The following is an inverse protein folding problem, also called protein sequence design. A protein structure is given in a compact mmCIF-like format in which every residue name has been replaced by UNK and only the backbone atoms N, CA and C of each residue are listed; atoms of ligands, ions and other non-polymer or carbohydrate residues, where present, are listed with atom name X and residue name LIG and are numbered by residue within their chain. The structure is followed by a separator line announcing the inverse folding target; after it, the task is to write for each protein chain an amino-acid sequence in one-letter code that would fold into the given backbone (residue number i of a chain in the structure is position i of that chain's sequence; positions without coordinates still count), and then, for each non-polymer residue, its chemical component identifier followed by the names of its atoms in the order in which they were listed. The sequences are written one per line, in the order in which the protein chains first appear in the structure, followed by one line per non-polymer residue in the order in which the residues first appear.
data_IF_913594013923
#
_entry.id   IF_913594013923
#
_cell.length_a   1.000
_cell.length_b   1.000
_cell.length_c   1.000
_cell.angle_alpha   90.00
_cell.angle_beta   90.00
_cell.angle_gamma   90.00
#
_symmetry.space_group_name_H-M   'P 1'
#
loop_
_entity.id
_entity.type
_entity.pdbx_description
1 polymer ?
#
# COMPACT_ATOMS: atom_id res chain seq x y z
N UNK A 1 6.20 60.46 47.73
CA UNK A 1 5.78 59.06 47.84
C UNK A 1 4.98 58.62 46.58
N UNK A 2 5.53 58.29 45.54
CA UNK A 2 5.27 58.28 44.05
C UNK A 2 4.26 56.86 43.73
N UNK A 3 3.35 57.29 43.10
CA UNK A 3 2.28 56.27 42.93
C UNK A 3 3.19 55.42 42.00
N UNK A 4 3.19 54.12 41.55
CA UNK A 4 3.50 53.07 40.27
C UNK A 4 2.56 52.95 39.32
N UNK A 5 2.73 53.31 38.11
CA UNK A 5 1.64 53.00 37.32
C UNK A 5 1.79 51.72 36.04
N UNK A 6 2.34 50.86 36.99
CA UNK A 6 2.65 49.83 35.62
C UNK A 6 2.13 48.48 36.02
N UNK A 7 0.94 48.39 36.90
CA UNK A 7 0.02 47.58 37.05
C UNK A 7 -0.84 47.58 36.60
N UNK A 8 -0.58 47.96 34.71
CA UNK A 8 -1.53 48.21 33.91
C UNK A 8 -0.99 47.63 32.40
N UNK A 9 -0.60 46.31 32.71
CA UNK A 9 -0.46 45.20 31.42
C UNK A 9 -0.98 44.36 31.62
N UNK A 10 -1.69 44.05 32.32
CA UNK A 10 -2.28 42.86 32.74
C UNK A 10 -3.95 42.25 31.68
N UNK A 11 -4.16 42.12 30.80
CA UNK A 11 -4.84 42.20 29.84
C UNK A 11 -4.70 42.57 28.27
N UNK A 12 -3.82 41.72 27.34
CA UNK A 12 -4.16 41.98 25.86
C UNK A 12 -2.73 41.26 25.43
N UNK A 13 -2.96 39.61 25.57
CA UNK A 13 -2.47 38.25 24.90
C UNK A 13 -3.83 37.80 24.48
N UNK A 14 -4.35 38.17 23.71
CA UNK A 14 -5.70 37.72 23.19
C UNK A 14 -5.29 36.47 22.18
N UNK A 15 -5.54 35.43 22.95
CA UNK A 15 -5.81 34.45 21.81
C UNK A 15 -5.38 34.25 19.90
N UNK A 16 -4.28 33.87 19.89
CA UNK A 16 -3.62 33.46 18.48
C UNK A 16 -3.80 32.49 18.19
N UNK A 17 -4.69 32.00 18.25
CA UNK A 17 -5.20 30.71 17.45
C UNK A 17 -4.60 30.45 16.14
N UNK A 18 -3.85 29.97 15.57
CA UNK A 18 -3.37 29.89 14.72
C UNK A 18 -4.51 28.65 13.67
N UNK A 19 -5.18 29.26 13.01
CA UNK A 19 -5.96 28.56 11.86
C UNK A 19 -5.07 27.26 11.30
N UNK A 20 -4.69 26.41 11.64
CA UNK A 20 -3.68 25.69 11.02
C UNK A 20 -4.83 25.12 9.32
N UNK A 21 -4.25 25.49 8.59
CA UNK A 21 -5.43 24.75 7.67
C UNK A 21 -5.44 23.24 7.68
N UNK A 22 -6.66 22.78 7.78
CA UNK A 22 -6.75 21.48 7.87
C UNK A 22 -7.13 20.84 6.29
N UNK A 23 -6.20 20.95 5.79
CA UNK A 23 -6.04 19.90 4.45
C UNK A 23 -7.01 18.50 4.60
N UNK A 24 -8.25 18.59 4.64
CA UNK A 24 -9.33 17.55 4.58
C UNK A 24 -8.84 16.43 3.74
N UNK A 25 -8.13 15.70 4.37
CA UNK A 25 -7.64 14.85 3.04
C UNK A 25 -8.99 14.06 2.63
N UNK A 26 -9.42 14.09 1.54
CA UNK A 26 -10.64 12.83 0.74
C UNK A 26 -10.49 11.46 1.18
N UNK A 27 -11.06 11.26 2.29
CA UNK A 27 -10.75 9.68 2.63
C UNK A 27 -11.50 8.86 2.22
N UNK A 28 -12.29 9.25 1.33
CA UNK A 28 -13.67 8.17 0.32
C UNK A 28 -12.55 7.93 -1.09
N UNK A 29 -11.07 8.42 -1.12
CA UNK A 29 -10.32 7.70 -2.20
C UNK A 29 -9.35 6.38 -1.76
N UNK A 30 -9.49 5.37 -2.62
CA UNK A 30 -7.86 4.58 -2.05
C UNK A 30 -6.44 5.60 -2.13
N UNK A 31 -5.55 5.13 -1.15
CA UNK A 31 -4.30 5.69 -0.60
C UNK A 31 -3.73 5.22 -2.05
N UNK A 32 -3.54 3.99 -2.48
CA UNK A 32 -2.81 3.60 -3.66
C UNK A 32 -2.50 4.63 -4.28
N UNK A 33 -3.37 5.38 -4.99
CA UNK A 33 -2.74 6.32 -5.78
C UNK A 33 -1.50 7.02 -5.12
N UNK A 34 -1.62 7.50 -4.07
CA UNK A 34 -0.74 8.42 -2.91
C UNK A 34 0.47 7.57 -2.91
N UNK A 35 0.36 6.41 -2.93
CA UNK A 35 1.64 5.65 -2.88
C UNK A 35 2.66 5.36 -3.97
N UNK A 36 4.06 5.05 -3.76
CA UNK A 36 4.77 4.70 -5.19
C UNK A 36 4.73 3.72 -5.73
N UNK A 37 5.13 4.07 -6.87
CA UNK A 37 4.77 2.62 -8.22
C UNK A 37 5.16 1.35 -7.62
N UNK A 38 6.40 1.78 -7.31
CA UNK A 38 7.64 0.55 -6.05
C UNK A 38 6.52 -0.22 -5.47
N UNK A 39 5.99 0.43 -4.57
CA UNK A 39 4.83 -0.19 -3.63
C UNK A 39 3.78 -0.51 -3.91
N UNK A 40 3.35 0.16 -4.52
CA UNK A 40 1.89 -0.54 -5.76
C UNK A 40 1.73 -1.41 -6.40
N UNK A 41 3.14 -1.95 -7.26
CA UNK A 41 3.44 -3.19 -8.07
C UNK A 41 3.92 -4.38 -7.00
N UNK A 42 4.45 -3.94 -5.87
CA UNK A 42 4.15 -4.75 -4.35
C UNK A 42 3.45 -5.50 -3.85
N UNK A 43 2.19 -4.35 -3.57
CA UNK A 43 1.08 -4.74 -3.18
C UNK A 43 0.16 -5.47 -4.20
N UNK A 44 0.51 -5.30 -5.60
CA UNK A 44 -0.30 -5.97 -6.83
C UNK A 44 0.12 -7.08 -7.00
N UNK A 45 1.27 -7.52 -7.04
CA UNK A 45 1.92 -8.96 -6.73
C UNK A 45 0.98 -9.80 -4.92
N UNK A 46 0.91 -9.22 -4.07
CA UNK A 46 0.70 -9.78 -2.92
C UNK A 46 -0.88 -10.03 -3.19
N UNK A 47 -2.32 -8.82 -3.61
CA UNK A 47 -2.90 -9.33 -3.62
C UNK A 47 -3.31 -10.51 -5.19
N UNK A 48 -2.22 -10.86 -6.06
CA UNK A 48 -2.42 -11.63 -6.74
C UNK A 48 -2.32 -13.03 -6.48
N UNK A 49 -0.97 -13.04 -5.61
CA UNK A 49 -0.68 -14.04 -4.43
C UNK A 49 -1.99 -14.22 -3.68
N UNK A 50 -2.56 -13.65 -3.26
CA UNK A 50 -3.24 -14.18 -2.11
C UNK A 50 -4.94 -14.56 -3.12
N UNK A 51 -5.16 -13.85 -4.19
CA UNK A 51 -6.15 -14.97 -5.36
C UNK A 51 -6.21 -15.66 -5.36
N UNK A 52 -4.77 -16.28 -5.87
CA UNK A 52 -4.72 -17.51 -6.72
C UNK A 52 -4.48 -18.38 -4.86
N UNK A 53 -3.70 -17.90 -3.95
CA UNK A 53 -3.71 -18.89 -3.13
C UNK A 53 -5.45 -19.34 -2.70
N UNK A 54 -6.39 -18.35 -2.90
CA UNK A 54 -7.80 -18.54 -2.57
C UNK A 54 -8.41 -18.70 -3.98
N UNK A 55 -7.87 -19.49 -4.35
CA UNK A 55 -8.86 -19.80 -5.97
C UNK A 55 -9.72 -20.47 -5.99
N UNK A 56 -9.96 -21.28 -4.74
CA UNK A 56 -11.08 -22.21 -4.61
C UNK A 56 -12.40 -21.19 -3.46
N UNK A 57 -11.83 -20.55 -2.96
CA UNK A 57 -12.79 -19.83 -2.09
C UNK A 57 -13.12 -18.45 -2.78
N UNK A 58 -14.04 -18.25 -3.65
CA UNK A 58 -14.70 -17.22 -4.63
C UNK A 58 -14.63 -15.66 -4.23
N UNK A 59 -15.41 -15.53 -3.31
CA UNK A 59 -15.29 -14.41 -1.98
C UNK A 59 -13.73 -13.51 -2.28
N UNK A 60 -12.69 -14.21 -1.43
CA UNK A 60 -11.41 -13.99 -1.40
C UNK A 60 -10.89 -13.89 -2.46
N UNK A 61 -11.07 -14.64 -3.33
CA UNK A 61 -10.50 -14.82 -4.48
C UNK A 61 -10.85 -13.51 -5.59
N UNK A 62 -12.15 -13.37 -5.36
CA UNK A 62 -12.23 -12.11 -6.17
C UNK A 62 -12.01 -10.77 -5.68
N UNK A 63 -12.80 -10.55 -4.29
CA UNK A 63 -11.84 -9.21 -3.77
C UNK A 63 -10.32 -8.78 -3.84
N UNK A 64 -9.40 -10.30 -3.19
CA UNK A 64 -7.98 -9.84 -3.82
C UNK A 64 -7.48 -9.77 -5.36
N UNK A 65 -8.47 -10.39 -6.47
CA UNK A 65 -8.08 -10.20 -8.00
C UNK A 65 -8.96 -8.74 -8.34
N UNK A 66 -9.78 -8.40 -8.08
CA UNK A 66 -10.49 -7.06 -7.75
C UNK A 66 -9.41 -5.83 -7.38
N UNK A 67 -8.51 -6.17 -6.33
CA UNK A 67 -7.60 -4.95 -5.62
C UNK A 67 -6.41 -5.04 -6.26
N UNK A 68 -6.41 -6.25 -7.23
CA UNK A 68 -5.00 -6.59 -8.16
C UNK A 68 -4.89 -5.88 -9.21
N UNK A 69 -6.22 -5.36 -9.77
CA UNK A 69 -6.98 -5.05 -11.11
C UNK A 69 -6.51 -3.50 -11.05
N UNK A 70 -7.16 -3.04 -9.88
CA UNK A 70 -7.00 -1.54 -9.23
C UNK A 70 -5.62 -1.16 -9.12
N UNK A 71 -4.90 -1.81 -8.90
CA UNK A 71 -3.42 -1.36 -8.65
C UNK A 71 -2.26 -1.13 -9.90
N UNK A 72 -2.74 -2.18 -10.82
CA UNK A 72 -2.33 -1.84 -12.09
C UNK A 72 -2.83 -0.82 -12.66
N UNK A 73 -3.80 -0.11 -12.64
CA UNK A 73 -3.94 1.27 -12.82
C UNK A 73 -3.41 2.11 -12.08
N UNK A 74 -2.60 2.16 -11.10
CA UNK A 74 -2.38 2.94 -10.15
C UNK A 74 -0.67 2.76 -10.20
N UNK A 75 0.04 1.52 -10.99
CA UNK A 75 1.38 1.47 -10.75
C UNK A 75 2.10 1.45 -12.60
N UNK A 76 3.09 1.85 -12.60
CA UNK A 76 4.47 2.31 -14.19
C UNK A 76 5.07 1.07 -13.75
N UNK A 77 4.47 -0.14 -15.08
CA UNK A 77 6.05 -1.21 -15.04
C UNK A 77 5.08 -1.18 -16.68
N UNK A 78 6.42 -2.34 -17.11
CA UNK A 78 6.93 -2.59 -18.05
C UNK A 78 6.49 -4.12 -18.05
N UNK A 79 5.32 -4.46 -18.66
CA UNK A 79 3.97 -5.74 -18.74
C UNK A 79 4.91 -6.72 -20.21
N UNK A 80 5.12 -5.83 -20.79
CA UNK A 80 5.76 -6.75 -22.29
C UNK A 80 7.11 -7.21 -22.30
N UNK A 81 8.03 -6.58 -21.38
CA UNK A 81 8.86 -7.19 -20.63
C UNK A 81 8.99 -8.77 -20.32
N UNK A 82 8.28 -8.82 -19.89
CA UNK A 82 8.10 -10.25 -18.82
C UNK A 82 6.91 -10.44 -18.63
N UNK A 83 5.60 -10.73 -19.02
CA UNK A 83 4.54 -10.94 -18.60
C UNK A 83 3.72 -11.97 -17.41
N UNK A 84 4.94 -12.91 -17.26
CA UNK A 84 4.61 -14.14 -16.25
C UNK A 84 5.31 -13.66 -15.27
N UNK A 85 6.09 -12.97 -14.72
CA UNK A 85 7.11 -12.91 -13.93
C UNK A 85 6.69 -12.23 -12.62
N UNK A 86 5.31 -11.77 -12.54
CA UNK A 86 4.55 -11.56 -11.11
C UNK A 86 3.84 -13.13 -10.94
N UNK A 87 2.80 -13.63 -11.85
CA UNK A 87 2.72 -14.89 -11.74
C UNK A 87 3.55 -16.13 -11.94
N UNK A 88 4.66 -15.96 -12.08
CA UNK A 88 6.00 -17.57 -11.90
C UNK A 88 6.25 -17.31 -10.39
N UNK A 89 6.54 -15.88 -9.55
CA UNK A 89 6.84 -15.63 -8.64
C UNK A 89 6.02 -16.29 -8.11
N UNK A 90 4.66 -15.93 -7.81
CA UNK A 90 3.59 -16.15 -6.61
C UNK A 90 3.56 -18.31 -6.81
N UNK A 91 3.49 -18.42 -7.98
CA UNK A 91 3.33 -20.24 -7.82
C UNK A 91 4.45 -20.65 -7.48
N UNK A 92 5.51 -20.08 -6.86
CA UNK A 92 7.08 -20.82 -6.43
C UNK A 92 6.96 -20.35 -5.07
N UNK A 93 6.41 -19.83 -4.73
CA UNK A 93 5.78 -19.57 -3.74
C UNK A 93 4.75 -20.34 -2.45
N UNK A 94 3.75 -20.29 -3.46
CA UNK A 94 2.62 -20.96 -2.89
C UNK A 94 2.85 -22.39 -3.19
N UNK A 95 3.84 -22.75 -3.53
CA UNK A 95 4.09 -24.75 -4.04
C UNK A 95 5.37 -24.91 -2.88
N UNK A 96 5.56 -24.04 -1.84
CA UNK A 96 6.86 -24.37 -0.59
C UNK A 96 5.52 -25.00 0.21
N UNK A 97 6.41 -26.30 0.82
CA UNK A 97 5.90 -26.87 1.88
C UNK A 97 6.29 -25.94 3.12
N UNK A 98 5.08 -25.67 3.94
CA UNK A 98 5.37 -25.21 5.08
C UNK A 98 4.90 -26.00 6.29
N UNK A 99 5.64 -25.80 7.33
CA UNK A 99 5.28 -26.18 8.59
C UNK A 99 5.28 -25.79 9.51
N UNK A 100 4.14 -25.85 10.50
CA UNK A 100 4.62 -25.53 11.89
C UNK A 100 4.15 -26.25 13.16
N UNK A 101 4.89 -27.69 13.53
CA UNK A 101 4.07 -28.45 14.22
C UNK A 101 3.46 -27.80 15.82
N UNK A 102 3.89 -26.45 16.01
CA UNK A 102 2.92 -25.96 16.86
C UNK A 102 1.53 -25.82 16.52
N UNK A 103 0.97 -25.22 15.10
CA UNK A 103 0.24 -25.12 14.81
C UNK A 103 -0.87 -25.72 14.46
N UNK A 104 -0.19 -26.89 13.48
CA UNK A 104 -0.73 -28.25 13.28
C UNK A 104 -1.60 -28.95 13.86
N UNK A 105 -0.51 -29.10 15.39
CA UNK A 105 -1.10 -30.04 16.80
C UNK A 105 -2.53 -29.34 17.29
N UNK A 106 -2.72 -28.00 16.68
CA UNK A 106 -3.76 -27.40 17.15
C UNK A 106 -5.26 -27.24 16.07
N UNK A 107 -4.83 -27.13 14.93
CA UNK A 107 -6.00 -26.90 13.81
C UNK A 107 -5.07 -27.83 12.62
N UNK A 108 -6.27 -28.68 12.55
CA UNK A 108 -5.88 -29.84 11.61
C UNK A 108 -6.20 -29.69 10.35
N UNK A 109 -5.20 -29.45 9.27
CA UNK A 109 -5.21 -29.42 7.95
C UNK A 109 -5.42 -28.27 7.68
N UNK A 110 -4.33 -27.17 8.55
CA UNK A 110 -4.20 -25.96 8.34
C UNK A 110 -3.17 -25.83 7.13
N UNK A 111 -3.69 -24.48 6.49
CA UNK A 111 -2.22 -24.48 5.07
C UNK A 111 -1.98 -22.64 5.46
N UNK A 112 -0.43 -22.64 5.15
CA UNK A 112 0.06 -21.62 5.43
C UNK A 112 0.08 -20.76 4.00
N UNK A 113 -0.47 -20.52 3.53
CA UNK A 113 -0.36 -19.99 1.78
C UNK A 113 -0.67 -18.29 2.02
N UNK A 114 -1.11 -17.38 2.94
CA UNK A 114 -1.33 -16.76 3.65
C UNK A 114 0.53 -15.85 3.78
N UNK A 115 0.77 -16.96 4.78
CA UNK A 115 2.02 -16.86 5.36
C UNK A 115 2.85 -16.71 4.09
N UNK A 116 3.12 -17.72 3.00
CA UNK A 116 3.76 -17.46 1.86
C UNK A 116 3.53 -16.16 1.15
N UNK A 117 2.31 -16.02 0.66
CA UNK A 117 2.41 -14.38 0.26
C UNK A 117 2.73 -12.98 1.21
N UNK A 118 2.96 -13.12 2.13
CA UNK A 118 3.66 -12.46 3.01
C UNK A 118 4.95 -12.50 2.82
N UNK A 119 5.69 -13.60 2.73
CA UNK A 119 7.26 -14.00 2.36
C UNK A 119 7.44 -13.87 1.52
N UNK A 120 6.43 -13.57 0.03
CA UNK A 120 6.65 -13.15 -1.30
C UNK A 120 6.61 -11.75 -1.09
N UNK A 121 5.92 -11.02 -0.37
CA UNK A 121 6.17 -9.43 -0.26
C UNK A 121 7.14 -9.25 -0.02
N UNK A 122 7.66 -9.85 1.19
CA UNK A 122 8.78 -9.31 1.71
C UNK A 122 10.42 -10.08 1.42
N UNK A 123 10.34 -10.62 0.03
CA UNK A 123 11.30 -11.67 -0.77
C UNK A 123 12.25 -10.57 -1.36
N UNK A 124 13.76 -10.75 -1.66
CA UNK A 124 14.55 -10.22 -2.30
C UNK A 124 14.20 -10.11 -3.63
N UNK A 125 13.58 -11.92 -4.25
CA UNK A 125 13.25 -11.69 -5.64
C UNK A 125 11.52 -10.74 -5.63
N UNK A 126 10.88 -10.37 -5.17
CA UNK A 126 10.06 -9.33 -5.45
C UNK A 126 10.51 -7.95 -5.75
N UNK A 127 11.56 -7.74 -4.85
CA UNK A 127 12.35 -6.67 -4.85
C UNK A 127 13.29 -6.82 -5.99
N UNK A 128 14.04 -7.50 -6.63
CA UNK A 128 14.63 -7.69 -8.06
C UNK A 128 14.09 -7.12 -9.21
N UNK A 129 12.22 -7.72 -9.30
CA UNK A 129 11.20 -7.51 -9.80
C UNK A 129 10.87 -6.09 -9.82
N UNK A 130 10.91 -5.49 -8.86
CA UNK A 130 10.73 -3.97 -9.00
C UNK A 130 11.67 -3.13 -9.20
N UNK A 131 12.93 -3.72 -8.93
CA UNK A 131 14.09 -2.74 -9.74
C UNK A 131 14.48 -3.13 -11.36
N UNK A 132 13.71 -3.95 -11.89
CA UNK A 132 13.81 -4.31 -13.38
C UNK A 132 12.37 -4.69 -14.15
N UNK A 133 11.44 -4.19 -13.61
CA UNK A 133 9.99 -4.02 -14.19
C UNK A 133 9.52 -2.54 -13.94
N UNK A 134 9.67 -1.96 -12.60
CA UNK A 134 8.65 -0.84 -12.38
C UNK A 134 9.48 0.27 -13.13
N UNK A 135 8.50 1.26 -13.53
CA UNK A 135 8.94 2.78 -14.18
C UNK A 135 9.24 3.52 -13.20
N UNK A 136 9.92 4.77 -13.09
CA UNK A 136 10.09 5.63 -12.07
C UNK A 136 9.87 5.12 -10.87
N UNK A 137 10.50 3.92 -10.29
CA UNK A 137 9.78 3.34 -8.92
C UNK A 137 9.58 4.08 -7.74
N UNK A 138 9.90 5.69 -7.73
CA UNK A 138 10.18 6.55 -6.45
C UNK A 138 8.40 7.59 -6.92
N UNK A 139 8.23 7.86 -7.87
CA UNK A 139 6.68 8.37 -8.49
C UNK A 139 5.43 7.47 -7.85
N UNK A 140 4.53 8.35 -7.78
CA UNK A 140 3.14 7.91 -7.44
C UNK A 140 2.26 8.49 -9.00
N UNK A 141 0.95 7.90 -8.69
CA UNK A 141 -0.01 7.91 -9.82
C UNK A 141 -0.37 9.50 -9.74
N UNK A 142 -1.15 9.81 -8.06
CA UNK A 142 -1.33 11.21 -7.81
C UNK A 142 -0.40 11.87 -8.34
N UNK A 143 0.84 12.02 -8.50
CA UNK A 143 1.94 13.22 -8.15
C UNK A 143 1.99 13.44 -10.18
N UNK A 144 1.64 12.54 -10.65
CA UNK A 144 1.67 12.30 -12.34
C UNK A 144 0.30 13.35 -12.67
N UNK A 145 -0.77 12.98 -11.80
CA UNK A 145 -2.13 13.23 -12.61
C UNK A 145 -2.34 14.50 -12.08
N UNK A 146 -1.74 15.33 -11.07
CA UNK A 146 -2.08 16.52 -10.17
C UNK A 146 -2.61 17.23 -11.28
N UNK A 147 -2.29 17.37 -12.82
CA UNK A 147 -2.48 18.43 -13.24
C UNK A 147 -3.96 18.53 -13.83
N UNK A 148 -4.62 17.20 -13.59
CA UNK A 148 -6.58 16.91 -14.14
C UNK A 148 -7.52 18.05 -13.30
N UNK A 149 -7.03 17.39 -11.77
CA UNK A 149 -7.84 18.52 -10.75
C UNK A 149 -7.41 19.45 -10.54
N UNK A 150 -6.69 20.52 -10.91
CA UNK A 150 -6.17 22.20 -11.23
C UNK A 150 -7.05 22.92 -11.82
N UNK A 151 -7.89 22.44 -12.93
CA UNK A 151 -8.75 22.76 -14.00
C UNK A 151 -10.61 23.14 -13.68
N UNK A 152 -10.64 22.88 -13.10
CA UNK A 152 -12.07 22.63 -11.97
C UNK A 152 -12.49 23.48 -11.12
#
# INVERSE_FOLDING_TARGET
MRQNPLLRCVMFWALMFAVQPSHATDTSSPQAGARTYAQNYKDMVLAECIATAYRNEPSAAMDAGSSASALMDWTDFDLERNPDAGKSLVNRFLARDYRNPVVESEIKGVRFDFLKCLDLYHSRELDAQVKRFVINPKRSYRLDNRSSDRSK
#
